data_IF_750747253860
#
_entry.id   IF_750747253860
#
_cell.length_a   1.000
_cell.length_b   1.000
_cell.length_c   1.000
_cell.angle_alpha   90.00
_cell.angle_beta   90.00
_cell.angle_gamma   90.00
#
_symmetry.space_group_name_H-M   'P 1'
#
loop_
_entity.id
_entity.type
_entity.pdbx_description
1 polymer ?
#
# COMPACT_ATOMS: atom_id res chain seq x y z
N UNK A 1 6.88 -31.05 -42.11
CA UNK A 1 7.39 -29.70 -42.15
C UNK A 1 6.85 -28.78 -40.77
N UNK A 2 6.40 -29.34 -39.77
CA UNK A 2 5.06 -28.58 -39.06
C UNK A 2 6.06 -28.63 -37.48
N UNK A 3 7.15 -29.77 -36.90
CA UNK A 3 7.92 -29.89 -35.88
C UNK A 3 8.96 -28.60 -35.50
N UNK A 4 9.78 -28.00 -36.56
CA UNK A 4 10.09 -26.56 -36.36
C UNK A 4 9.76 -25.37 -35.47
N UNK A 5 8.70 -25.08 -36.12
CA UNK A 5 8.13 -23.75 -35.89
C UNK A 5 7.66 -23.80 -34.12
N UNK A 6 7.29 -24.91 -33.53
CA UNK A 6 6.69 -24.91 -32.62
C UNK A 6 7.86 -25.18 -31.75
N UNK A 7 8.83 -25.20 -31.77
CA UNK A 7 9.97 -25.54 -30.94
C UNK A 7 10.95 -24.00 -30.79
N UNK A 8 10.77 -23.21 -32.46
CA UNK A 8 11.44 -22.05 -32.25
C UNK A 8 10.27 -20.78 -31.46
N UNK A 9 9.39 -21.32 -31.80
CA UNK A 9 7.98 -20.43 -30.94
C UNK A 9 8.08 -20.58 -29.56
N UNK A 10 8.10 -22.14 -29.25
CA UNK A 10 8.36 -22.10 -27.50
C UNK A 10 9.56 -21.46 -27.02
N UNK A 11 10.79 -21.42 -27.41
CA UNK A 11 12.13 -21.12 -27.07
C UNK A 11 11.83 -19.29 -27.70
N UNK A 12 11.29 -18.78 -28.41
CA UNK A 12 11.21 -17.42 -28.04
C UNK A 12 10.05 -17.04 -27.45
N UNK A 13 9.21 -17.49 -26.72
CA UNK A 13 8.30 -17.43 -26.13
C UNK A 13 8.80 -17.20 -24.58
N UNK A 14 9.77 -18.57 -24.18
CA UNK A 14 10.71 -18.79 -22.89
C UNK A 14 11.35 -17.60 -22.57
N UNK A 15 12.29 -16.98 -24.00
CA UNK A 15 12.98 -15.52 -23.73
C UNK A 15 12.25 -14.60 -23.43
N UNK A 16 11.59 -14.22 -24.06
CA UNK A 16 9.95 -12.89 -23.80
C UNK A 16 9.91 -13.08 -22.26
N UNK A 17 9.05 -14.03 -21.64
CA UNK A 17 9.33 -14.37 -20.60
C UNK A 17 9.94 -14.25 -19.56
N UNK A 18 11.16 -14.79 -19.77
CA UNK A 18 12.32 -14.63 -18.73
C UNK A 18 12.99 -13.17 -18.83
N UNK A 19 12.80 -12.53 -20.12
CA UNK A 19 13.71 -11.44 -19.93
C UNK A 19 12.49 -10.47 -19.11
N UNK A 20 10.96 -10.53 -19.54
CA UNK A 20 9.97 -9.34 -18.86
C UNK A 20 9.69 -9.53 -17.39
N UNK A 21 10.38 -11.08 -16.91
CA UNK A 21 10.44 -11.36 -15.49
C UNK A 21 11.40 -10.51 -15.20
N UNK A 22 13.05 -10.55 -15.56
CA UNK A 22 14.15 -10.18 -15.01
C UNK A 22 14.10 -8.61 -15.42
N UNK A 23 13.12 -7.72 -15.87
CA UNK A 23 12.86 -6.36 -15.85
C UNK A 23 12.85 -5.65 -14.09
N UNK A 24 11.79 -6.85 -13.87
CA UNK A 24 11.27 -7.10 -12.22
C UNK A 24 11.73 -6.66 -11.36
N UNK A 25 13.54 -7.37 -11.33
CA UNK A 25 13.80 -7.87 -10.26
C UNK A 25 15.13 -6.58 -9.78
N UNK A 26 15.01 -5.43 -10.91
CA UNK A 26 16.07 -4.46 -10.23
C UNK A 26 15.99 -2.79 -10.11
N UNK A 27 14.63 -2.42 -9.67
CA UNK A 27 13.85 -1.04 -9.53
C UNK A 27 15.07 -1.06 -8.61
N UNK A 28 15.90 0.23 -8.95
CA UNK A 28 17.24 0.90 -8.17
C UNK A 28 16.53 1.19 -6.73
N UNK A 29 17.34 1.28 -5.50
CA UNK A 29 16.72 2.08 -4.78
C UNK A 29 16.30 3.57 -4.58
N UNK A 30 17.83 4.15 -5.70
CA UNK A 30 17.74 5.11 -6.08
C UNK A 30 16.14 5.69 -6.75
N UNK A 31 16.08 4.82 -7.44
CA UNK A 31 14.62 5.29 -8.19
C UNK A 31 13.17 4.87 -7.38
N UNK A 32 13.17 4.16 -6.27
CA UNK A 32 12.28 3.84 -5.64
C UNK A 32 12.26 5.34 -4.67
N UNK A 33 13.39 5.74 -4.49
CA UNK A 33 13.50 7.51 -3.56
C UNK A 33 13.40 8.44 -4.29
N UNK A 34 13.93 8.26 -5.55
CA UNK A 34 12.72 9.68 -6.82
C UNK A 34 11.72 9.67 -6.66
N UNK A 35 11.32 8.14 -6.69
CA UNK A 35 9.41 8.17 -7.24
C UNK A 35 8.69 9.08 -5.36
N UNK A 36 9.34 8.33 -4.43
CA UNK A 36 8.76 8.84 -2.99
C UNK A 36 9.22 10.50 -3.23
N UNK A 37 10.15 11.21 -3.85
CA UNK A 37 10.52 12.61 -3.64
C UNK A 37 9.44 13.45 -4.27
N UNK A 38 9.16 12.58 -5.93
CA UNK A 38 8.20 13.14 -6.53
C UNK A 38 7.04 13.38 -6.29
N UNK A 39 6.29 12.09 -5.80
CA UNK A 39 5.18 11.90 -5.49
C UNK A 39 4.74 12.54 -3.84
N UNK A 40 5.66 13.89 -3.19
CA UNK A 40 5.50 14.38 -1.92
C UNK A 40 4.57 15.03 -1.44
N UNK A 41 4.00 15.73 -2.39
CA UNK A 41 2.62 16.00 -2.70
C UNK A 41 1.55 15.05 -1.79
N UNK A 42 1.32 14.20 -2.93
CA UNK A 42 0.46 13.35 -2.72
C UNK A 42 0.65 12.20 -1.59
N UNK A 43 1.92 12.20 -1.45
CA UNK A 43 2.27 11.40 0.06
C UNK A 43 1.69 12.42 1.71
N UNK A 44 1.89 13.88 1.28
CA UNK A 44 1.52 15.02 2.52
C UNK A 44 0.04 14.83 2.33
N UNK A 45 -0.87 14.48 1.28
CA UNK A 45 -2.13 14.57 1.35
C UNK A 45 -2.91 13.39 1.85
N UNK A 46 -2.26 11.76 2.03
CA UNK A 46 -2.61 10.98 2.51
C UNK A 46 -3.69 11.30 3.69
N UNK A 47 -2.94 11.81 4.71
CA UNK A 47 -4.14 12.44 6.15
C UNK A 47 -5.60 12.51 6.38
N UNK A 48 -5.81 12.29 6.67
CA UNK A 48 -7.52 12.11 6.71
C UNK A 48 -8.51 12.51 8.29
N UNK A 49 -7.38 12.24 9.01
CA UNK A 49 -7.88 11.78 10.29
C UNK A 49 -7.89 12.93 11.23
N UNK A 50 -8.22 14.47 10.12
CA UNK A 50 -8.35 15.76 11.00
C UNK A 50 -7.96 16.74 10.13
N UNK A 51 -8.50 17.87 10.95
CA UNK A 51 -8.18 18.97 10.50
C UNK A 51 -6.50 19.78 10.00
N UNK A 52 -6.07 19.43 8.79
CA UNK A 52 -4.66 19.57 8.83
C UNK A 52 -3.66 18.28 9.23
N UNK A 53 -2.37 17.74 8.42
CA UNK A 53 -1.84 17.19 8.80
C UNK A 53 -0.65 17.22 7.75
N UNK A 54 0.62 16.33 8.27
CA UNK A 54 1.38 16.24 6.76
C UNK A 54 2.30 14.82 6.73
N UNK A 55 2.59 14.12 5.58
CA UNK A 55 2.97 13.05 5.40
C UNK A 55 4.48 13.08 4.77
N UNK A 56 5.24 12.00 5.10
CA UNK A 56 6.44 11.93 5.22
C UNK A 56 6.86 10.41 4.11
N UNK A 57 7.10 10.31 2.76
CA UNK A 57 7.91 8.59 2.82
C UNK A 57 9.26 8.47 2.55
N UNK A 58 9.77 7.75 3.00
CA UNK A 58 11.10 7.16 2.98
C UNK A 58 11.31 5.36 2.17
N UNK A 59 12.51 4.63 1.73
CA UNK A 59 12.63 3.88 1.64
C UNK A 59 14.02 3.58 2.44
N UNK A 60 13.65 2.67 3.81
CA UNK A 60 14.62 2.09 4.90
C UNK A 60 14.70 0.71 4.59
N UNK A 61 15.97 0.15 4.70
CA UNK A 61 16.24 -1.40 4.23
C UNK A 61 16.39 -1.34 5.46
N UNK A 62 16.17 -2.76 5.91
CA UNK A 62 15.19 -4.05 5.68
C UNK A 62 13.65 -3.68 5.40
N UNK A 63 12.96 -2.72 5.38
CA UNK A 63 12.04 -2.45 6.18
C UNK A 63 10.83 -2.08 5.16
N UNK A 64 11.50 -1.36 4.01
CA UNK A 64 10.94 -1.15 2.73
C UNK A 64 10.15 0.30 2.60
N UNK A 65 9.39 0.60 1.90
CA UNK A 65 8.52 2.46 2.09
C UNK A 65 7.95 1.93 3.50
N UNK A 66 8.68 2.92 3.96
CA UNK A 66 7.77 3.98 4.98
C UNK A 66 7.44 5.06 5.35
N UNK A 67 6.17 5.29 5.67
CA UNK A 67 5.42 6.79 5.52
C UNK A 67 4.77 6.80 7.15
N UNK A 68 4.77 8.37 7.10
CA UNK A 68 4.76 8.35 8.34
C UNK A 68 4.01 9.57 8.43
N UNK A 69 2.77 9.47 8.59
CA UNK A 69 1.51 10.63 8.57
C UNK A 69 1.35 11.15 10.23
N UNK A 70 1.00 12.33 10.42
CA UNK A 70 1.09 13.10 11.90
C UNK A 70 0.34 14.28 11.06
N UNK A 71 -0.46 14.96 13.00
CA UNK A 71 -1.17 15.60 12.40
C UNK A 71 -0.43 17.23 12.47
N UNK A 72 -1.29 18.23 12.02
CA UNK A 72 -1.00 19.68 12.19
C UNK A 72 -0.68 19.63 13.72
N UNK A 73 -0.30 20.61 14.17
CA UNK A 73 0.24 20.95 15.80
C UNK A 73 -1.16 21.14 16.72
N UNK A 74 -2.00 21.51 16.32
CA UNK A 74 -2.86 21.89 17.10
C UNK A 74 -4.61 20.57 16.86
N UNK A 75 -4.21 19.71 15.87
CA UNK A 75 -5.41 18.30 15.73
C UNK A 75 -5.10 17.52 16.12
N UNK A 76 -5.75 16.86 16.95
CA UNK A 76 -5.58 15.28 17.46
C UNK A 76 -6.66 14.69 15.87
N UNK A 77 -6.49 13.34 15.23
CA UNK A 77 -7.22 12.99 14.38
C UNK A 77 -8.28 12.02 15.22
N UNK A 78 -9.14 11.98 14.66
CA UNK A 78 -10.57 11.17 15.11
C UNK A 78 -10.66 9.88 13.58
N UNK A 79 -10.07 8.71 14.38
CA UNK A 79 -10.42 7.14 13.59
C UNK A 79 -11.98 6.74 13.76
N UNK A 80 -12.66 6.98 12.77
CA UNK A 80 -13.51 6.45 12.33
C UNK A 80 -14.05 5.92 10.69
N UNK A 81 -15.15 5.01 10.90
CA UNK A 81 -15.38 4.85 9.47
C UNK A 81 -14.97 5.08 8.25
N UNK A 82 -15.59 6.81 8.41
CA UNK A 82 -15.21 7.80 6.97
C UNK A 82 -13.71 7.83 6.77
N UNK A 83 -13.36 8.11 8.49
CA UNK A 83 -11.45 8.63 8.11
C UNK A 83 -10.77 7.31 7.54
N UNK A 84 -10.93 6.30 7.94
CA UNK A 84 -10.53 5.20 7.81
C UNK A 84 -10.72 4.77 6.14
N UNK A 85 -11.53 4.99 5.57
CA UNK A 85 -12.07 4.34 4.30
C UNK A 85 -11.54 5.09 3.76
N UNK A 86 -11.16 6.64 3.76
CA UNK A 86 -10.67 8.06 3.07
C UNK A 86 -8.98 8.00 3.10
N UNK A 87 -8.55 7.22 4.07
CA UNK A 87 -7.02 6.80 4.49
C UNK A 87 -6.97 5.70 3.13
N UNK A 88 -7.73 4.60 2.99
CA UNK A 88 -7.15 3.75 2.13
C UNK A 88 -7.57 3.81 0.92
N UNK A 89 -8.56 4.95 0.85
CA UNK A 89 -8.48 5.71 -1.19
C UNK A 89 -7.81 6.23 -1.10
N UNK A 90 -7.25 7.08 -0.04
CA UNK A 90 -6.05 8.07 -0.24
C UNK A 90 -4.52 7.43 -0.83
N UNK A 91 -3.92 6.46 -0.17
CA UNK A 91 -2.90 5.17 -0.09
C UNK A 91 -2.96 4.92 -1.67
N UNK A 92 -4.31 4.78 -2.42
CA UNK A 92 -4.57 3.88 -3.31
C UNK A 92 -4.26 5.00 -4.75
N UNK A 93 -4.35 6.53 -4.35
CA UNK A 93 -4.25 7.59 -5.47
C UNK A 93 -2.95 7.72 -5.22
N UNK A 94 -2.09 7.47 -4.02
CA UNK A 94 -0.39 7.96 -3.49
C UNK A 94 0.26 7.23 -4.53
N UNK A 95 -0.24 5.81 -4.52
CA UNK A 95 1.05 4.42 -4.55
C UNK A 95 0.18 3.43 -5.91
N UNK A 96 -0.85 3.00 -5.76
CA UNK A 96 -1.27 2.17 -6.60
C UNK A 96 -0.71 2.17 -7.62
N UNK A 97 -0.70 3.39 -8.78
CA UNK A 97 -0.08 3.28 -10.46
C UNK A 97 1.79 3.17 -10.45
N UNK A 98 1.97 2.84 -9.05
CA UNK A 98 3.78 2.90 -9.27
C UNK A 98 4.05 1.81 -9.18
N UNK A 99 5.22 1.32 -9.85
CA UNK A 99 5.44 -0.48 -10.07
C UNK A 99 6.75 -0.42 -9.16
N UNK A 100 6.83 -0.49 -8.02
CA UNK A 100 7.97 -1.27 -7.29
C UNK A 100 7.63 -2.33 -7.25
N UNK A 101 8.94 -3.34 -6.77
CA UNK A 101 9.10 -4.63 -6.67
C UNK A 101 7.53 -5.21 -6.25
N UNK A 102 7.11 -6.43 -6.17
CA UNK A 102 6.30 -7.07 -5.47
C UNK A 102 6.18 -7.08 -4.14
N UNK A 103 7.92 -7.23 -3.54
CA UNK A 103 7.84 -7.62 -2.30
C UNK A 103 7.93 -6.72 -1.54
N UNK A 104 8.57 -5.48 -2.03
CA UNK A 104 8.14 -4.24 -1.03
C UNK A 104 7.16 -3.92 -0.42
N UNK A 105 7.51 -3.76 1.18
CA UNK A 105 6.87 -3.60 2.48
C UNK A 105 6.36 -2.33 2.12
N UNK A 106 5.07 -1.91 1.89
CA UNK A 106 4.62 -0.40 2.76
C UNK A 106 4.41 -0.90 4.14
N UNK A 107 4.89 0.58 5.04
CA UNK A 107 4.64 0.32 6.48
C UNK A 107 4.04 1.78 6.58
N UNK A 108 3.07 2.04 6.98
CA UNK A 108 2.60 3.17 7.02
C UNK A 108 2.00 3.23 8.51
N UNK A 109 2.28 4.33 9.27
CA UNK A 109 2.55 4.97 10.54
C UNK A 109 1.53 5.96 10.46
N UNK A 110 1.04 6.20 11.45
CA UNK A 110 -0.04 7.64 11.52
C UNK A 110 -0.32 7.59 12.86
N UNK A 111 0.08 8.95 13.49
CA UNK A 111 0.08 9.60 14.91
C UNK A 111 -1.60 10.19 14.65
N UNK A 112 -2.60 9.45 15.93
CA UNK A 112 -4.04 10.30 15.54
C UNK A 112 -3.73 11.24 17.07
N UNK A 113 -2.95 11.22 18.05
CA UNK A 113 -2.96 11.71 18.61
C UNK A 113 -1.86 11.11 20.73
N UNK A 114 -1.83 11.82 21.52
CA UNK A 114 -1.17 11.12 22.67
C UNK A 114 -1.34 9.94 22.82
N UNK A 115 -2.14 9.64 22.49
CA UNK A 115 -2.68 7.76 22.88
C UNK A 115 -3.09 6.80 21.82
N UNK A 116 -2.83 7.23 20.20
CA UNK A 116 -3.91 7.10 19.86
C UNK A 116 -3.09 7.31 18.31
N UNK A 117 -3.33 6.11 17.19
CA UNK A 117 -2.66 5.54 16.44
C UNK A 117 -3.03 4.72 15.61
N UNK A 118 -2.62 4.75 13.95
CA UNK A 118 -3.35 3.55 13.28
C UNK A 118 -1.52 3.05 12.48
N UNK A 119 -1.36 1.68 12.20
CA UNK A 119 -0.18 1.12 11.41
C UNK A 119 -0.71 0.49 10.78
N UNK A 120 -0.83 0.44 9.35
CA UNK A 120 -1.17 -0.75 8.21
C UNK A 120 0.24 -1.06 7.44
N UNK A 121 0.34 -2.66 6.75
CA UNK A 121 1.57 -2.98 6.44
C UNK A 121 0.98 -3.53 5.46
N UNK A 122 1.71 -3.86 4.47
CA UNK A 122 0.94 -4.90 3.27
C UNK A 122 2.25 -4.74 2.13
N UNK A 123 2.63 -5.63 1.39
CA UNK A 123 3.48 -5.53 0.48
C UNK A 123 2.24 -4.74 -0.73
N UNK A 124 3.65 -4.55 -1.95
CA UNK A 124 3.12 -3.72 -2.94
C UNK A 124 2.12 -4.59 -3.67
N UNK A 125 2.48 -5.58 -4.18
CA UNK A 125 1.95 -6.76 -4.91
C UNK A 125 0.39 -6.53 -4.09
N UNK A 126 0.22 -6.71 -3.17
CA UNK A 126 -1.24 -6.79 -2.92
C UNK A 126 -2.43 -5.63 -2.95
N UNK A 127 -1.87 -3.79 -3.15
CA UNK A 127 -2.29 -3.18 -3.32
C UNK A 127 -2.12 -3.19 -5.13
N UNK A 128 -1.22 -4.12 -6.00
CA UNK A 128 -1.60 -3.42 -7.39
C UNK A 128 -2.43 -4.44 -7.51
N UNK A 129 -2.59 -5.86 -7.15
CA UNK A 129 -3.66 -6.56 -7.48
C UNK A 129 -4.90 -6.74 -7.20
N UNK A 130 -5.87 -5.63 -5.78
CA UNK A 130 -6.25 -4.90 -6.11
C UNK A 130 -6.94 -3.78 -6.57
N UNK A 131 -5.70 -2.78 -6.92
CA UNK A 131 -5.84 -2.04 -8.01
C UNK A 131 -6.22 -2.71 -9.35
N UNK A 132 -5.65 -3.07 -10.03
CA UNK A 132 -6.03 -4.21 -11.22
C UNK A 132 -7.49 -5.46 -11.08
N UNK A 133 -7.99 -5.10 -10.19
CA UNK A 133 -9.58 -5.62 -9.75
C UNK A 133 -9.36 -7.57 -10.01
N UNK A 134 -7.83 -7.41 -9.28
CA UNK A 134 -7.64 -9.17 -8.73
C UNK A 134 -7.82 -10.30 -7.88
N UNK A 135 -8.19 -9.30 -6.67
CA UNK A 135 -8.58 -9.50 -5.68
C UNK A 135 -9.52 -8.74 -5.27
N UNK A 136 -10.28 -9.04 -4.15
CA UNK A 136 -11.69 -8.84 -3.85
C UNK A 136 -10.71 -7.21 -2.34
N UNK A 137 -11.55 -6.39 -2.25
CA UNK A 137 -11.29 -5.84 -0.89
C UNK A 137 -11.17 -6.55 -0.06
N UNK A 138 -12.20 -7.52 0.54
CA UNK A 138 -11.64 -8.11 1.37
C UNK A 138 -10.47 -8.89 1.14
N UNK A 139 -9.96 -9.23 0.41
CA UNK A 139 -8.99 -10.18 0.14
C UNK A 139 -7.56 -9.18 0.17
N UNK A 140 -7.82 -8.29 -0.14
CA UNK A 140 -6.74 -6.56 0.19
C UNK A 140 -7.10 -6.57 1.76
N UNK A 141 -7.98 -6.50 1.99
CA UNK A 141 -7.87 -6.44 3.93
C UNK A 141 -7.16 -8.13 4.57
N UNK A 142 -7.39 -8.72 4.29
CA UNK A 142 -7.12 -9.84 4.98
C UNK A 142 -5.39 -9.79 4.51
N UNK A 143 -4.88 -9.67 3.81
CA UNK A 143 -3.75 -9.40 3.75
C UNK A 143 -2.46 -8.08 4.38
N UNK A 144 -3.25 -7.10 4.66
CA UNK A 144 -2.85 -6.18 5.41
C UNK A 144 -3.06 -6.55 7.01
N UNK A 145 -1.43 -6.28 7.12
CA UNK A 145 -1.40 -5.88 8.93
C UNK A 145 -1.59 -4.57 9.52
N UNK A 146 -3.19 -4.80 10.62
CA UNK A 146 -3.50 -3.30 10.64
C UNK A 146 -3.37 -3.53 12.20
N UNK A 147 -2.67 -2.38 12.44
CA UNK A 147 -2.85 -1.89 14.14
C UNK A 147 -3.88 -0.76 14.19
N UNK A 148 -4.71 -0.54 15.71
CA UNK A 148 -5.08 0.55 15.93
C UNK A 148 -5.00 0.77 17.90
N UNK A 149 -4.38 1.59 17.98
CA UNK A 149 -4.06 2.13 19.60
C UNK A 149 -3.53 0.82 19.67
N UNK A 150 -2.12 0.46 18.90
CA UNK A 150 -1.64 -1.14 19.66
C UNK A 150 -2.16 -2.26 19.57
N UNK A 151 -3.26 -2.42 19.19
CA UNK A 151 -4.05 -3.75 19.11
C UNK A 151 -4.18 -3.86 17.64
N UNK A 152 -3.54 -5.15 17.75
CA UNK A 152 -3.61 -5.82 16.26
C UNK A 152 -5.31 -6.19 15.95
N UNK A 153 -5.74 -5.42 14.62
CA UNK A 153 -6.63 -5.50 14.46
C UNK A 153 -7.12 -6.87 13.50
N UNK A 154 -8.32 -7.07 13.88
CA UNK A 154 -9.37 -8.72 13.23
C UNK A 154 -10.00 -8.47 12.25
N UNK A 155 -9.85 -9.42 10.54
CA UNK A 155 -10.30 -8.59 9.66
C UNK A 155 -11.56 -9.93 9.30
N UNK A 156 -12.77 -9.07 8.93
CA UNK A 156 -13.69 -10.37 8.57
C UNK A 156 -14.16 -9.66 7.18
N UNK A 157 -13.38 -10.29 6.18
CA UNK A 157 -14.72 -9.50 5.10
C UNK A 157 -14.39 -8.41 4.67
N UNK A 158 -15.01 -7.21 5.07
CA UNK A 158 -14.95 -5.99 4.24
C UNK A 158 -14.78 -5.43 5.53
N UNK A 159 -14.81 -6.23 7.09
CA UNK A 159 -15.44 -5.83 8.58
C UNK A 159 -13.76 -5.47 8.97
N UNK A 160 -13.26 -4.28 9.63
CA UNK A 160 -12.05 -4.16 10.52
C UNK A 160 -12.50 -4.12 12.08
N UNK A 161 -12.27 -4.94 12.86
CA UNK A 161 -12.49 -5.06 14.32
C UNK A 161 -11.35 -4.96 15.33
N UNK A 162 -11.55 -4.34 16.35
CA UNK A 162 -10.65 -4.48 17.59
C UNK A 162 -11.72 -3.98 18.83
N UNK A 163 -10.76 -4.55 19.90
CA UNK A 163 -11.83 -4.20 21.26
C UNK A 163 -12.95 -2.84 21.10
N UNK A 164 -12.45 -1.60 21.23
CA UNK A 164 -13.35 -0.31 20.53
C UNK A 164 -14.21 -0.50 19.76
N UNK A 165 -14.60 -1.39 18.66
CA UNK A 165 -15.61 -1.22 17.61
C UNK A 165 -15.01 -1.61 16.52
N UNK A 166 -15.60 -1.73 15.27
CA UNK A 166 -15.50 -2.05 14.09
C UNK A 166 -16.25 -1.41 12.88
N UNK A 167 -15.53 -1.09 12.40
CA UNK A 167 -15.16 -0.61 10.86
C UNK A 167 -15.79 -1.46 9.64
N UNK A 168 -16.66 -0.76 8.89
CA UNK A 168 -17.33 -1.31 7.53
C UNK A 168 -16.62 -0.32 6.71
N UNK A 169 -15.82 -1.21 5.65
CA UNK A 169 -14.98 -0.58 4.42
C UNK A 169 -15.94 -0.72 2.91
N UNK A 170 -15.58 0.44 2.59
CA UNK A 170 -16.25 0.57 1.57
C UNK A 170 -15.26 1.34 0.32
N UNK A 171 -13.96 1.81 0.27
CA UNK A 171 -12.60 2.13 -0.38
C UNK A 171 -12.81 1.44 -1.54
N UNK A 172 -12.40 2.25 -2.48
CA UNK A 172 -11.79 2.09 -3.95
C UNK A 172 -10.58 3.00 -4.09
N UNK A 173 -9.55 2.20 -4.70
CA UNK A 173 -8.30 2.95 -5.40
C UNK A 173 -8.86 3.55 -6.63
#
# INVERSE_FOLDING_TARGET
MKRSFWSTFLIIFFVLVFFTSLVYAQISIEVIRKDLRDRSSLTSNIWTFGDGGSGYARYVQPDGIVVLLYPSYSGYGILNQKTLNDFFSKIGEAFAATKYPPDTKFNIYVELGKESSLVVRFPAKVMYDFFKEKITRSDFLKQCEIWINGEKAIVEGDIIKVSGGEFRMNFKF
#
